data_IF_748245065563
#
_entry.id   IF_748245065563
#
_cell.length_a   1.000
_cell.length_b   1.000
_cell.length_c   1.000
_cell.angle_alpha   90.00
_cell.angle_beta   90.00
_cell.angle_gamma   90.00
#
_symmetry.space_group_name_H-M   'P 1'
#
loop_
_entity.id
_entity.type
_entity.pdbx_description
1 polymer ?
#
# COMPACT_ATOMS: atom_id res chain seq x y z
N UNK A 1 39.70 -24.96 24.90
CA UNK A 1 38.79 -25.60 24.29
C UNK A 1 37.78 -24.37 23.93
N UNK A 2 37.44 -24.87 22.20
CA UNK A 2 37.08 -23.98 21.11
C UNK A 2 35.83 -23.93 20.98
N UNK A 3 34.76 -22.70 21.63
CA UNK A 3 33.52 -23.15 21.30
C UNK A 3 33.06 -21.92 19.68
N UNK A 4 33.10 -22.95 18.40
CA UNK A 4 32.91 -22.50 17.09
C UNK A 4 31.66 -22.55 16.41
N UNK A 5 30.69 -22.75 17.86
CA UNK A 5 28.93 -22.81 17.62
C UNK A 5 28.03 -22.03 16.78
N UNK A 6 28.89 -20.48 17.09
CA UNK A 6 28.59 -19.39 16.50
C UNK A 6 28.76 -18.47 15.52
N UNK A 7 29.68 -19.21 14.79
CA UNK A 7 30.26 -18.23 13.43
C UNK A 7 29.84 -19.48 12.57
N UNK A 8 29.16 -20.65 12.35
CA UNK A 8 28.26 -21.31 11.85
C UNK A 8 26.79 -21.43 11.57
N UNK A 9 26.51 -20.22 12.27
CA UNK A 9 25.28 -19.51 12.09
C UNK A 9 24.97 -17.88 11.48
N UNK A 10 25.94 -17.28 11.44
CA UNK A 10 26.43 -16.36 10.84
C UNK A 10 26.69 -16.35 9.25
N UNK A 11 27.75 -17.58 9.41
CA UNK A 11 27.91 -17.67 7.62
C UNK A 11 26.63 -18.59 6.85
N UNK A 12 25.72 -18.80 7.56
CA UNK A 12 24.37 -19.75 7.11
C UNK A 12 23.05 -18.64 6.73
N UNK A 13 23.32 -17.56 7.39
CA UNK A 13 22.31 -16.38 7.90
C UNK A 13 22.86 -15.48 6.48
N UNK A 14 24.13 -15.16 5.83
CA UNK A 14 24.10 -14.02 4.90
C UNK A 14 23.87 -15.27 3.29
N UNK A 15 24.17 -16.70 3.46
CA UNK A 15 23.69 -17.31 2.39
C UNK A 15 21.91 -17.78 2.22
N UNK A 16 21.17 -17.72 3.55
CA UNK A 16 19.73 -17.31 3.26
C UNK A 16 18.91 -16.21 3.12
N UNK A 17 19.85 -15.00 2.97
CA UNK A 17 19.71 -13.22 2.61
C UNK A 17 19.77 -13.71 1.34
N UNK A 18 20.94 -14.75 0.61
CA UNK A 18 21.19 -14.45 -0.78
C UNK A 18 19.57 -14.95 -1.50
N UNK A 19 19.69 -16.48 -0.45
CA UNK A 19 18.27 -17.53 -1.24
C UNK A 19 16.91 -17.10 -1.02
N UNK A 20 16.76 -15.99 -0.09
CA UNK A 20 15.35 -15.50 0.05
C UNK A 20 15.26 -14.80 -1.75
N UNK A 21 14.28 -15.58 -2.15
CA UNK A 21 13.72 -15.21 -3.34
C UNK A 21 13.67 -13.95 -3.09
N UNK A 22 14.33 -13.20 -4.66
CA UNK A 22 14.00 -11.43 -4.26
C UNK A 22 12.29 -11.72 -4.96
N UNK A 23 12.08 -10.94 -3.97
CA UNK A 23 10.37 -11.04 -3.55
C UNK A 23 9.83 -10.36 -5.11
N UNK A 24 9.36 -11.42 -5.71
CA UNK A 24 8.72 -10.79 -6.93
C UNK A 24 7.12 -10.70 -6.39
N UNK A 25 7.46 -9.86 -5.98
CA UNK A 25 5.91 -9.23 -5.17
C UNK A 25 5.08 -9.83 -6.42
N UNK A 26 3.94 -10.58 -5.71
CA UNK A 26 3.00 -10.59 -6.60
C UNK A 26 1.79 -9.13 -6.88
N UNK A 27 2.75 -8.27 -7.21
CA UNK A 27 2.24 -6.95 -7.98
C UNK A 27 1.65 -7.10 -8.89
N UNK A 28 1.60 -8.38 -9.68
CA UNK A 28 0.60 -8.57 -11.33
C UNK A 28 -0.34 -9.03 -11.52
N UNK A 29 -1.32 -8.50 -9.58
CA UNK A 29 -2.83 -7.97 -10.25
C UNK A 29 -3.51 -7.02 -9.59
N UNK A 30 -2.17 -5.95 -9.38
CA UNK A 30 -2.64 -4.67 -9.18
C UNK A 30 -1.99 -3.82 -10.35
N UNK A 31 -3.66 -3.06 -10.27
CA UNK A 31 -3.80 -1.92 -11.50
C UNK A 31 -3.16 -0.67 -11.27
N UNK A 32 -2.15 -0.78 -12.24
CA UNK A 32 -1.53 0.74 -11.89
C UNK A 32 -2.53 1.94 -13.01
N UNK A 33 -2.98 2.76 -11.89
CA UNK A 33 -3.72 3.89 -12.29
C UNK A 33 -2.90 4.98 -12.80
N UNK A 34 -3.65 5.88 -13.83
CA UNK A 34 -2.57 7.38 -14.00
C UNK A 34 -3.46 8.22 -13.01
N UNK A 35 -2.50 9.51 -13.09
CA UNK A 35 -2.94 10.29 -12.07
C UNK A 35 -4.68 11.32 -12.28
N UNK A 36 -4.82 11.05 -13.82
CA UNK A 36 -6.33 11.49 -14.78
C UNK A 36 -7.30 10.48 -14.30
N UNK A 37 -6.59 9.68 -13.91
CA UNK A 37 -8.22 8.53 -13.46
C UNK A 37 -8.53 8.40 -12.04
N UNK A 38 -6.97 9.02 -10.90
CA UNK A 38 -7.09 9.30 -9.77
C UNK A 38 -8.07 10.68 -9.60
N UNK A 39 -7.51 11.80 -10.28
CA UNK A 39 -8.16 13.02 -9.92
C UNK A 39 -9.28 12.45 -10.55
N UNK A 40 -10.26 12.19 -11.28
CA UNK A 40 -11.21 11.70 -12.17
C UNK A 40 -12.12 11.19 -10.76
N UNK A 41 -11.59 10.04 -10.40
CA UNK A 41 -12.08 9.28 -9.08
C UNK A 41 -12.33 9.65 -8.03
N UNK A 42 -11.66 10.87 -7.78
CA UNK A 42 -11.27 11.85 -5.93
C UNK A 42 -12.13 13.02 -6.46
N UNK A 43 -12.74 13.38 -7.67
CA UNK A 43 -13.13 14.77 -8.14
C UNK A 43 -12.10 15.56 -7.45
N UNK A 44 -11.23 15.18 -7.75
CA UNK A 44 -9.61 16.59 -7.96
C UNK A 44 -9.33 16.71 -6.43
N UNK A 45 -8.97 15.20 -5.85
CA UNK A 45 -8.88 15.69 -3.88
C UNK A 45 -9.49 16.60 -2.97
N UNK A 46 -11.19 16.69 -4.13
CA UNK A 46 -12.10 17.57 -3.12
C UNK A 46 -11.87 17.52 -1.55
N UNK A 47 -11.84 18.41 -0.62
CA UNK A 47 -12.44 18.52 0.74
C UNK A 47 -13.81 17.44 1.01
N UNK A 48 -14.64 17.75 -0.03
CA UNK A 48 -16.02 17.01 0.24
C UNK A 48 -15.72 15.46 -0.10
N UNK A 49 -14.93 15.12 -0.76
CA UNK A 49 -14.77 13.48 -0.70
C UNK A 49 -13.81 13.06 0.13
N UNK A 50 -13.33 13.55 1.15
CA UNK A 50 -12.79 13.25 1.76
C UNK A 50 -13.16 12.39 3.20
N UNK A 51 -12.60 11.18 3.63
CA UNK A 51 -13.38 10.31 4.55
C UNK A 51 -12.85 10.24 5.89
N UNK A 52 -11.24 10.87 5.65
CA UNK A 52 -10.84 10.44 7.23
C UNK A 52 -9.02 10.79 6.39
N UNK A 53 -8.47 10.98 7.90
CA UNK A 53 -6.61 11.89 7.89
C UNK A 53 -5.92 10.50 8.78
N UNK A 54 -5.33 10.02 8.74
CA UNK A 54 -4.43 8.91 9.11
C UNK A 54 -3.07 9.34 9.14
N UNK A 55 -2.14 9.52 9.86
CA UNK A 55 -0.83 9.67 10.05
C UNK A 55 0.01 9.31 8.87
N UNK A 56 -0.37 8.81 8.16
CA UNK A 56 0.11 8.91 6.03
C UNK A 56 -0.24 9.56 5.26
N UNK A 57 -1.65 10.52 5.53
CA UNK A 57 -2.18 11.05 4.87
C UNK A 57 -3.31 11.23 4.88
N UNK A 58 -4.16 11.70 3.36
CA UNK A 58 -6.04 11.97 3.42
C UNK A 58 -6.31 10.71 2.97
N UNK A 59 -7.60 10.45 3.14
CA UNK A 59 -8.29 9.03 3.11
C UNK A 59 -9.23 10.20 1.87
N UNK A 60 -9.79 10.02 0.83
CA UNK A 60 -10.71 10.05 -0.05
C UNK A 60 -11.69 9.03 -0.59
N UNK A 61 -12.95 9.21 -0.69
CA UNK A 61 -13.96 8.03 -0.89
C UNK A 61 -14.09 8.70 -2.95
N UNK A 62 -13.65 7.47 -3.30
CA UNK A 62 -13.54 7.73 -5.05
C UNK A 62 -14.43 6.63 -5.75
N UNK A 63 -15.40 7.25 -6.55
CA UNK A 63 -15.94 6.13 -7.67
C UNK A 63 -15.44 6.49 -9.12
N UNK A 64 -14.82 4.57 -9.31
CA UNK A 64 -14.29 4.73 -10.76
C UNK A 64 -14.94 3.98 -11.67
N UNK A 65 -14.63 4.28 -12.84
CA UNK A 65 -15.74 4.42 -14.15
C UNK A 65 -16.18 3.34 -14.31
N UNK A 66 -16.02 1.96 -13.67
CA UNK A 66 -16.42 0.49 -13.51
C UNK A 66 -17.96 0.68 -12.53
N UNK A 67 -17.66 1.94 -11.71
CA UNK A 67 -18.76 2.03 -10.94
C UNK A 67 -18.73 1.81 -9.34
N UNK A 68 -17.43 1.09 -9.20
CA UNK A 68 -16.67 0.31 -8.13
C UNK A 68 -15.86 1.62 -6.82
N UNK A 69 -16.95 1.91 -5.86
CA UNK A 69 -16.77 2.83 -4.90
C UNK A 69 -15.31 2.25 -4.45
N UNK A 70 -14.31 3.30 -4.02
CA UNK A 70 -13.20 2.81 -3.57
C UNK A 70 -12.62 4.08 -2.38
N UNK A 71 -11.69 3.57 -1.53
CA UNK A 71 -11.23 4.66 -0.92
C UNK A 71 -9.84 4.79 -1.09
N UNK A 72 -9.40 6.07 -1.33
CA UNK A 72 -8.15 6.60 -2.16
C UNK A 72 -7.80 7.12 -1.51
N UNK A 73 -6.39 6.53 -0.56
CA UNK A 73 -5.29 6.77 0.19
C UNK A 73 -3.78 7.75 -0.30
N UNK A 74 -4.28 9.07 -0.60
CA UNK A 74 -2.88 9.48 -0.91
C UNK A 74 -1.75 10.48 0.20
N UNK A 75 -0.76 9.82 -0.05
CA UNK A 75 0.33 10.04 0.57
C UNK A 75 0.61 12.06 0.98
N UNK A 76 0.81 12.10 2.06
CA UNK A 76 1.38 13.42 2.09
C UNK A 76 2.89 13.92 1.21
N UNK A 77 2.54 15.42 0.08
CA UNK A 77 3.42 15.11 -1.05
C UNK A 77 4.52 15.59 0.20
N UNK A 78 5.63 15.61 -0.23
CA UNK A 78 7.37 15.97 -0.06
C UNK A 78 7.84 14.86 1.28
N UNK A 79 6.90 13.99 1.60
CA UNK A 79 7.80 13.28 3.30
C UNK A 79 8.06 12.20 2.39
N UNK A 80 9.33 12.08 2.54
CA UNK A 80 10.60 10.84 2.70
C UNK A 80 9.97 10.01 3.49
N UNK A 81 9.44 10.47 4.47
CA UNK A 81 8.44 9.25 5.63
C UNK A 81 7.66 8.71 5.14
N UNK A 82 6.70 9.11 4.21
CA UNK A 82 5.57 9.15 3.79
C UNK A 82 5.67 8.24 2.79
N UNK A 83 7.02 8.71 2.15
CA UNK A 83 7.11 7.59 0.81
C UNK A 83 7.81 5.84 1.39
N UNK A 84 8.22 5.93 2.57
CA UNK A 84 8.37 4.81 2.71
C UNK A 84 7.39 4.08 3.70
N UNK A 85 6.22 4.96 4.22
CA UNK A 85 5.01 4.12 4.43
C UNK A 85 4.26 3.84 3.54
N UNK A 86 4.53 4.78 2.57
CA UNK A 86 3.70 3.66 0.98
C UNK A 86 3.89 2.64 0.92
N UNK A 87 5.00 2.41 0.50
CA UNK A 87 5.30 0.54 0.14
C UNK A 87 5.29 0.12 1.23
N UNK A 88 5.56 0.45 2.21
CA UNK A 88 5.50 -0.48 3.55
C UNK A 88 4.01 -1.04 3.63
N UNK A 89 3.18 0.20 3.68
CA UNK A 89 1.61 -0.45 3.56
C UNK A 89 1.05 -0.77 2.50
N UNK A 90 1.61 -0.79 1.67
CA UNK A 90 1.67 -1.39 0.04
C UNK A 90 1.54 -2.82 0.65
N UNK A 91 2.89 -3.20 1.00
CA UNK A 91 3.92 -4.40 1.22
C UNK A 91 2.47 -5.30 2.05
N UNK A 92 2.21 -4.85 3.14
CA UNK A 92 1.55 -5.49 4.28
C UNK A 92 0.45 -5.58 3.43
N UNK A 93 -0.62 -4.77 2.67
CA UNK A 93 -1.74 -5.04 2.29
C UNK A 93 -1.57 -5.66 1.72
N UNK A 94 -0.67 -6.11 0.51
CA UNK A 94 -0.36 -7.19 -0.36
C UNK A 94 -0.58 -8.85 0.21
N UNK A 95 0.09 -8.80 1.55
CA UNK A 95 0.42 -9.66 1.96
C UNK A 95 -0.68 -10.11 2.73
N UNK A 96 -1.89 -9.29 3.27
CA UNK A 96 -2.64 -9.52 3.77
C UNK A 96 -4.10 -10.03 2.98
N UNK A 97 -3.93 -10.47 1.44
CA UNK A 97 -4.86 -10.56 0.63
C UNK A 97 -5.60 -12.22 1.01
N UNK A 98 -6.38 -12.33 1.85
CA UNK A 98 -7.37 -12.88 2.48
C UNK A 98 -9.11 -12.39 2.04
N UNK A 99 -9.96 -13.76 2.32
CA UNK A 99 -10.87 -13.51 1.87
C UNK A 99 -12.03 -12.31 2.35
N UNK A 100 -11.37 -11.71 3.83
CA UNK A 100 -11.82 -10.97 4.82
C UNK A 100 -11.17 -9.67 4.77
N UNK A 101 -9.92 -9.56 4.44
CA UNK A 101 -9.31 -8.50 4.47
C UNK A 101 -8.95 -7.53 3.43
N UNK A 102 -9.09 -6.48 3.94
CA UNK A 102 -8.57 -5.50 2.75
C UNK A 102 -8.19 -5.37 1.41
N UNK A 103 -8.96 -5.12 0.58
CA UNK A 103 -8.60 -5.42 -0.60
C UNK A 103 -8.18 -4.24 -1.50
N UNK A 104 -6.86 -4.24 -1.73
CA UNK A 104 -5.14 -3.51 -2.35
C UNK A 104 -6.11 -3.39 -3.65
N UNK A 105 -6.89 -2.02 -4.31
CA UNK A 105 -7.13 -2.73 -6.00
C UNK A 105 -5.87 -2.25 -7.01
N UNK A 106 -4.85 -1.13 -6.79
CA UNK A 106 -4.36 -0.99 -7.35
C UNK A 106 -3.87 0.74 -6.39
N UNK A 107 -2.51 0.75 -7.79
CA UNK A 107 -2.20 2.06 -7.01
C UNK A 107 -1.53 3.59 -8.28
N UNK A 108 -1.18 4.94 -7.82
CA UNK A 108 -1.06 5.39 -8.70
C UNK A 108 0.37 6.39 -8.24
N UNK A 109 1.67 6.28 -9.12
CA UNK A 109 2.78 7.06 -8.55
C UNK A 109 3.40 7.73 -10.16
N UNK A 110 2.50 8.27 -10.22
CA UNK A 110 2.94 9.42 -11.18
C UNK A 110 2.42 11.05 -10.75
N UNK A 111 3.46 11.84 -11.32
CA UNK A 111 3.44 13.11 -11.14
C UNK A 111 4.35 13.42 -9.56
N UNK A 112 4.52 12.55 -8.81
CA UNK A 112 5.26 12.96 -7.41
C UNK A 112 4.17 12.28 -6.30
N UNK A 113 2.86 11.83 -7.15
CA UNK A 113 1.79 11.70 -6.41
C UNK A 113 1.94 10.03 -5.91
N UNK A 114 1.63 9.10 -4.62
CA UNK A 114 1.61 8.75 -4.39
C UNK A 114 0.26 7.99 -4.04
N UNK A 115 -0.62 7.19 -4.86
CA UNK A 115 -1.98 7.33 -4.04
C UNK A 115 -2.08 5.53 -4.25
N UNK A 116 -3.01 4.97 -3.59
CA UNK A 116 -3.18 3.45 -3.81
C UNK A 116 -5.11 3.39 -3.33
N UNK A 117 -5.44 2.43 -3.87
CA UNK A 117 -6.67 2.28 -4.33
C UNK A 117 -7.51 1.20 -3.54
N UNK A 118 -7.90 0.98 -2.50
CA UNK A 118 -8.75 0.35 -1.64
C UNK A 118 -10.70 -0.23 -1.96
N UNK A 119 -10.74 -1.36 -1.99
CA UNK A 119 -12.16 -1.45 -1.92
C UNK A 119 -12.99 -0.65 -0.64
N UNK A 120 -13.92 0.32 -0.67
CA UNK A 120 -14.62 1.02 0.37
C UNK A 120 -15.38 0.32 1.50
N UNK A 121 -15.64 -0.86 1.00
CA UNK A 121 -16.68 -1.68 1.70
C UNK A 121 -15.43 -2.68 2.66
N UNK A 122 -14.22 -2.50 2.82
CA UNK A 122 -13.32 -3.20 3.55
C UNK A 122 -12.60 -2.27 4.03
N UNK A 123 -12.67 -0.92 3.48
CA UNK A 123 -12.01 -0.03 4.55
C UNK A 123 -12.93 0.54 5.79
N UNK A 124 -13.66 0.59 5.45
CA UNK A 124 -15.40 0.75 6.58
C UNK A 124 -14.97 -0.01 8.14
N UNK A 125 -14.51 -1.26 7.48
CA UNK A 125 -14.40 -2.24 8.49
C UNK A 125 -13.12 -2.12 9.18
N UNK A 126 -11.73 -1.81 8.62
CA UNK A 126 -10.59 -1.54 8.59
C UNK A 126 -10.47 -0.55 9.76
N UNK A 127 -10.89 1.06 9.61
CA UNK A 127 -11.73 2.48 10.08
C UNK A 127 -12.04 2.23 11.54
N UNK A 128 -13.25 0.99 11.64
CA UNK A 128 -14.32 0.63 12.37
C UNK A 128 -13.25 -0.03 13.83
N UNK A 129 -12.07 -0.67 13.21
CA UNK A 129 -10.98 -0.99 14.37
C UNK A 129 -10.02 -0.63 14.91
N UNK A 130 -9.73 1.02 14.30
CA UNK A 130 -8.73 1.65 14.58
C UNK A 130 -8.90 3.29 15.19
#
# INVERSE_FOLDING_TARGET
MTSYKSLWAISNMFFYISLAPTMLIKIECLRAFSFKETVSATGSFSSSAQVGRGGYGNVYKGILDDKTVVAIKRAQEGSLQGQKEFFTEIELLSRLHHRNLVSLLGYCNENGEQVYFLSFLHFQAYDSFS
#
